data_IF_775742472353
#
_entry.id   IF_775742472353
#
_cell.length_a   1.000
_cell.length_b   1.000
_cell.length_c   1.000
_cell.angle_alpha   90.00
_cell.angle_beta   90.00
_cell.angle_gamma   90.00
#
_symmetry.space_group_name_H-M   'P 1'
#
loop_
_entity.id
_entity.type
_entity.pdbx_description
1 polymer ?
#
# COMPACT_ATOMS: atom_id res chain seq x y z
N UNK A 1 -20.17 -26.90 -44.51
CA UNK A 1 -20.42 -25.72 -44.12
C UNK A 1 -20.64 -25.57 -42.16
N UNK A 2 -21.64 -26.95 -41.45
CA UNK A 2 -21.95 -27.08 -40.10
C UNK A 2 -20.81 -26.82 -39.11
N UNK A 3 -20.19 -28.34 -39.27
CA UNK A 3 -18.74 -28.35 -38.66
C UNK A 3 -18.32 -27.08 -38.04
N UNK A 4 -17.26 -26.44 -39.46
CA UNK A 4 -16.45 -25.23 -39.12
C UNK A 4 -16.69 -24.44 -38.73
N UNK A 5 -18.25 -24.09 -38.44
CA UNK A 5 -19.12 -22.94 -37.40
C UNK A 5 -19.12 -23.86 -36.05
N UNK A 6 -19.19 -25.06 -35.89
CA UNK A 6 -18.63 -25.24 -34.50
C UNK A 6 -17.34 -25.53 -33.94
N UNK A 7 -16.26 -25.51 -34.88
CA UNK A 7 -15.22 -25.30 -34.04
C UNK A 7 -14.45 -24.07 -33.68
N UNK A 8 -15.50 -22.96 -34.68
CA UNK A 8 -15.02 -21.41 -34.48
C UNK A 8 -15.70 -21.42 -32.96
N UNK A 9 -16.97 -21.68 -33.06
CA UNK A 9 -17.63 -21.44 -31.58
C UNK A 9 -16.99 -21.94 -30.65
N UNK A 10 -16.28 -22.91 -30.48
CA UNK A 10 -15.49 -23.64 -29.14
C UNK A 10 -14.41 -23.19 -29.25
N UNK A 11 -13.42 -22.88 -30.07
CA UNK A 11 -12.25 -21.48 -30.15
C UNK A 11 -12.20 -20.84 -29.39
N UNK A 12 -13.79 -19.75 -29.53
CA UNK A 12 -13.69 -18.83 -29.31
C UNK A 12 -14.44 -18.71 -27.78
N UNK A 13 -14.95 -20.02 -27.07
CA UNK A 13 -15.41 -20.25 -26.02
C UNK A 13 -14.19 -20.60 -25.09
N UNK A 14 -13.46 -21.11 -25.71
CA UNK A 14 -11.60 -21.28 -24.90
C UNK A 14 -11.31 -20.16 -24.68
N UNK A 15 -11.02 -18.90 -25.77
CA UNK A 15 -10.39 -18.20 -25.53
C UNK A 15 -11.16 -17.19 -24.84
N UNK A 16 -12.28 -17.17 -24.47
CA UNK A 16 -13.26 -16.11 -23.05
C UNK A 16 -12.72 -16.52 -22.38
N UNK A 17 -12.63 -18.53 -21.73
CA UNK A 17 -12.57 -18.66 -20.64
C UNK A 17 -11.06 -18.24 -19.72
N UNK A 18 -10.41 -18.75 -20.94
CA UNK A 18 -8.76 -18.20 -21.17
C UNK A 18 -8.74 -16.87 -20.77
N UNK A 19 -8.90 -15.82 -20.96
CA UNK A 19 -9.62 -14.45 -21.00
C UNK A 19 -9.87 -13.89 -19.67
N UNK A 20 -11.23 -14.72 -19.00
CA UNK A 20 -11.70 -14.32 -18.09
C UNK A 20 -11.16 -14.52 -17.04
N UNK A 21 -10.05 -14.79 -16.87
CA UNK A 21 -9.13 -15.26 -15.34
C UNK A 21 -8.27 -13.79 -15.22
N UNK A 22 -8.13 -13.12 -15.72
CA UNK A 22 -7.21 -11.76 -15.18
C UNK A 22 -7.90 -10.52 -14.28
N UNK A 23 -8.28 -11.40 -13.03
CA UNK A 23 -9.19 -10.81 -11.80
C UNK A 23 -7.14 -10.14 -11.55
N UNK A 24 -6.52 -9.30 -12.02
CA UNK A 24 -5.59 -8.41 -11.54
C UNK A 24 -6.35 -8.04 -9.67
N UNK A 25 -6.27 -8.42 -8.31
CA UNK A 25 -6.33 -8.01 -6.95
C UNK A 25 -6.33 -6.33 -7.60
N UNK A 26 -7.16 -5.00 -8.13
CA UNK A 26 -6.86 -4.14 -7.94
C UNK A 26 -6.81 -3.78 -6.13
N UNK A 27 -4.97 -4.16 -5.70
CA UNK A 27 -5.02 -3.67 -4.26
C UNK A 27 -5.18 -2.20 -4.62
N UNK A 28 -6.52 -1.80 -3.32
CA UNK A 28 -6.64 -0.66 -3.42
C UNK A 28 -5.46 -0.44 -2.23
N UNK A 29 -4.70 0.37 -3.32
CA UNK A 29 -3.20 1.25 -2.62
C UNK A 29 -3.94 2.15 -1.60
N UNK A 30 -4.14 1.48 -0.32
CA UNK A 30 -4.46 2.19 0.91
C UNK A 30 -2.95 2.28 1.22
N UNK A 31 -2.05 3.49 0.52
CA UNK A 31 -0.52 3.64 1.44
C UNK A 31 -1.17 3.91 3.08
N UNK A 32 -0.97 2.83 4.08
CA UNK A 32 -0.98 2.58 5.19
C UNK A 32 -0.11 3.32 5.66
N UNK A 33 -0.78 4.56 5.80
CA UNK A 33 0.14 5.74 6.23
C UNK A 33 0.54 5.31 7.66
N UNK A 34 1.52 4.35 8.02
CA UNK A 34 2.09 4.20 8.91
C UNK A 34 2.46 5.06 9.97
N UNK A 35 1.32 5.90 10.42
CA UNK A 35 1.55 6.65 11.25
C UNK A 35 1.99 6.33 13.33
N UNK A 36 2.76 6.83 13.00
CA UNK A 36 3.65 6.57 14.48
C UNK A 36 3.80 7.53 15.33
N UNK A 37 3.45 7.41 16.46
CA UNK A 37 3.84 8.24 17.77
C UNK A 37 5.11 8.06 18.11
N UNK A 38 5.57 8.80 18.30
CA UNK A 38 7.32 9.47 18.44
C UNK A 38 7.32 9.75 19.70
N UNK A 39 8.07 9.15 20.90
CA UNK A 39 8.46 9.89 22.29
C UNK A 39 9.83 10.74 22.26
N UNK A 40 9.60 12.14 22.38
CA UNK A 40 11.07 12.92 23.02
C UNK A 40 10.98 12.75 24.48
N UNK A 41 12.33 12.26 24.97
CA UNK A 41 13.16 11.38 25.30
C UNK A 41 13.56 10.40 24.18
N UNK A 42 12.19 9.31 24.50
CA UNK A 42 12.26 8.04 24.73
C UNK A 42 13.14 7.54 23.77
N UNK A 43 12.36 7.80 22.55
CA UNK A 43 12.77 6.92 21.22
C UNK A 43 13.95 7.91 20.09
N UNK A 44 14.10 8.95 20.76
CA UNK A 44 14.94 10.12 20.30
C UNK A 44 15.66 11.17 21.44
N UNK A 45 16.78 11.21 21.81
CA UNK A 45 17.17 12.19 22.56
C UNK A 45 17.08 13.77 22.13
N UNK A 46 17.10 14.45 21.00
CA UNK A 46 16.36 15.37 20.82
C UNK A 46 15.41 15.97 20.07
N UNK A 47 14.78 16.63 20.28
CA UNK A 47 13.80 17.42 18.91
C UNK A 47 14.16 17.02 17.73
N UNK A 48 14.93 17.66 17.20
CA UNK A 48 15.34 17.52 15.91
C UNK A 48 15.38 16.34 15.55
N UNK A 49 16.49 15.48 16.04
CA UNK A 49 16.46 14.02 15.58
C UNK A 49 14.99 13.40 15.70
N UNK A 50 13.83 13.61 16.14
CA UNK A 50 12.70 12.98 16.25
C UNK A 50 12.14 14.18 15.06
N UNK A 51 12.17 14.93 14.83
CA UNK A 51 11.59 15.64 13.52
C UNK A 51 11.92 14.93 12.30
N UNK A 52 13.43 15.17 11.57
CA UNK A 52 14.57 14.64 10.68
C UNK A 52 13.46 13.14 10.40
N UNK A 53 13.75 12.02 11.74
CA UNK A 53 12.95 10.83 11.85
C UNK A 53 11.88 10.48 11.47
N UNK A 54 10.79 11.94 11.23
CA UNK A 54 9.24 11.60 11.67
C UNK A 54 8.51 11.69 9.98
N UNK A 55 7.47 10.64 9.35
CA UNK A 55 7.08 11.03 7.98
C UNK A 55 5.65 11.34 8.59
N UNK A 56 5.56 11.99 6.82
CA UNK A 56 3.55 12.72 7.05
C UNK A 56 2.91 11.87 7.69
N UNK A 57 1.84 12.33 8.86
CA UNK A 57 1.21 11.70 9.46
C UNK A 57 1.72 11.30 11.08
N UNK A 58 2.92 11.05 11.02
CA UNK A 58 3.44 11.03 12.63
C UNK A 58 3.21 12.24 13.29
N UNK A 59 2.91 11.59 14.84
CA UNK A 59 2.80 12.33 16.04
C UNK A 59 4.44 12.20 16.96
N UNK A 60 4.71 13.71 17.22
CA UNK A 60 5.85 13.51 18.26
C UNK A 60 5.25 14.11 19.52
N UNK A 61 5.55 13.49 20.38
CA UNK A 61 5.06 13.67 21.78
C UNK A 61 6.55 13.85 22.56
N UNK A 62 6.53 15.24 23.20
CA UNK A 62 7.77 15.66 23.51
C UNK A 62 7.11 15.57 25.54
N UNK A 63 8.36 14.62 25.77
CA UNK A 63 7.96 14.49 27.35
C UNK A 63 8.50 15.58 28.07
N UNK A 64 8.02 16.14 29.51
CA UNK A 64 8.47 17.02 30.16
C UNK A 64 10.04 17.12 30.03
N UNK A 65 10.69 17.99 29.91
CA UNK A 65 12.27 18.43 29.98
C UNK A 65 12.33 19.73 29.58
N UNK A 66 13.60 19.66 29.82
CA UNK A 66 14.75 20.85 28.61
C UNK A 66 15.38 20.53 28.24
N UNK A 67 14.96 21.16 26.69
CA UNK A 67 16.00 20.31 25.57
C UNK A 67 16.48 21.61 25.27
N UNK A 68 17.89 21.41 24.66
CA UNK A 68 18.70 22.48 24.46
C UNK A 68 18.54 22.19 22.37
N UNK A 69 18.06 23.30 21.89
CA UNK A 69 18.09 23.96 20.57
C UNK A 69 19.45 23.86 19.55
#
# INVERSE_FOLDING_TARGET
>A
MKRSRAIFIVAFILIVIIQSFNVELYEANFTTVNKRTILVPRDYQSIQDAIDASSPGDTIIVLPGVYNV
#
